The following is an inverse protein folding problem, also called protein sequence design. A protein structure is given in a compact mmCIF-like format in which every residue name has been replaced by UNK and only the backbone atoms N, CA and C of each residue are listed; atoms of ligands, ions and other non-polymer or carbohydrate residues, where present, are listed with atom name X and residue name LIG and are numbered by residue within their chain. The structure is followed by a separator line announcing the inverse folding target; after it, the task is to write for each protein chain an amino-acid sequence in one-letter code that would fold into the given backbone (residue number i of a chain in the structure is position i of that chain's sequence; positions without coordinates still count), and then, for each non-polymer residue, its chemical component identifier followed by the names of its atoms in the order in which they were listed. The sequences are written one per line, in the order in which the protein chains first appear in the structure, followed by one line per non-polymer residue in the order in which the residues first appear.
data_IF_323826150358
#
_entry.id   IF_323826150358
#
_cell.length_a   1.000
_cell.length_b   1.000
_cell.length_c   1.000
_cell.angle_alpha   90.00
_cell.angle_beta   90.00
_cell.angle_gamma   90.00
#
_symmetry.space_group_name_H-M   'P 1'
#
loop_
_entity.id
_entity.type
_entity.pdbx_description
1 polymer ?
#
# COMPACT_ATOMS: atom_id res chain seq x y z
N UNK A 1 -16.43 4.19 17.10
CA UNK A 1 -16.03 4.16 15.44
C UNK A 1 -15.74 2.37 14.79
N UNK A 2 -17.22 2.11 14.76
CA UNK A 2 -16.87 0.25 13.97
C UNK A 2 -16.47 0.70 11.79
N UNK A 3 -15.33 0.18 11.45
CA UNK A 3 -14.88 0.54 10.48
C UNK A 3 -15.45 -1.10 10.19
N UNK A 4 -16.50 -1.16 9.10
CA UNK A 4 -16.53 -2.71 9.00
C UNK A 4 -17.34 -4.17 9.45
N UNK A 5 -18.15 -3.58 10.93
CA UNK A 5 -18.87 -4.59 11.69
C UNK A 5 -17.67 -5.68 12.12
N UNK A 6 -16.87 -5.50 11.90
CA UNK A 6 -15.78 -6.88 12.62
C UNK A 6 -16.09 -6.61 13.87
N UNK A 7 -16.44 -7.63 14.38
CA UNK A 7 -16.18 -7.39 16.08
C UNK A 7 -15.04 -8.02 16.26
N UNK A 8 -14.31 -7.91 17.33
CA UNK A 8 -12.96 -8.25 17.70
C UNK A 8 -12.20 -9.52 17.53
N UNK A 9 -13.39 -10.46 18.08
CA UNK A 9 -13.24 -12.00 17.56
C UNK A 9 -13.06 -12.34 16.37
N UNK A 10 -14.05 -11.87 15.33
CA UNK A 10 -13.62 -12.01 14.21
C UNK A 10 -12.23 -11.73 13.85
N UNK A 11 -11.92 -10.14 14.04
CA UNK A 11 -10.35 -9.82 14.43
C UNK A 11 -9.55 -10.76 14.31
N UNK A 12 -9.75 -11.37 15.72
CA UNK A 12 -9.01 -12.11 16.33
C UNK A 12 -8.44 -13.33 14.89
N UNK A 13 -9.69 -14.08 14.81
CA UNK A 13 -9.57 -15.19 14.28
C UNK A 13 -9.03 -14.83 12.67
N UNK A 14 -9.33 -13.35 11.79
CA UNK A 14 -8.74 -12.95 10.70
C UNK A 14 -7.15 -13.07 11.11
N UNK A 15 -6.62 -12.43 12.05
CA UNK A 15 -5.55 -12.55 12.32
C UNK A 15 -4.42 -13.81 13.30
N UNK A 16 -5.33 -14.89 12.99
CA UNK A 16 -4.91 -15.92 13.77
C UNK A 16 -3.80 -15.52 15.09
N UNK A 17 -4.97 -14.85 16.04
CA UNK A 17 -3.78 -14.69 17.14
C UNK A 17 -5.65 -15.18 18.18
N UNK A 18 -5.14 -15.16 19.60
CA UNK A 18 -5.78 -15.25 20.70
C UNK A 18 -6.51 -13.97 21.21
N UNK A 19 -7.81 -14.27 21.32
CA UNK A 19 -9.04 -12.90 21.34
C UNK A 19 -7.67 -11.87 22.43
N UNK A 20 -7.60 -12.06 23.57
CA UNK A 20 -7.29 -11.43 25.12
C UNK A 20 -5.87 -10.98 24.40
N UNK A 21 -5.20 -11.24 23.42
CA UNK A 21 -3.74 -11.07 22.89
C UNK A 21 -4.24 -9.58 22.16
N UNK A 22 -5.31 -9.54 20.89
CA UNK A 22 -5.59 -8.77 20.25
C UNK A 22 -6.03 -7.66 21.13
N UNK A 23 -6.69 -7.74 21.96
CA UNK A 23 -7.45 -7.06 23.25
C UNK A 23 -6.66 -6.53 23.66
N UNK A 24 -5.73 -6.54 24.42
CA UNK A 24 -4.57 -6.26 25.04
C UNK A 24 -4.04 -5.07 24.06
N UNK A 25 -3.80 -5.87 22.78
CA UNK A 25 -3.21 -4.82 21.96
C UNK A 25 -4.44 -3.03 22.15
N UNK A 26 -5.69 -3.42 21.63
CA UNK A 26 -6.40 -2.61 21.95
C UNK A 26 -6.91 -1.65 23.19
N UNK A 27 -6.95 -2.18 23.82
CA UNK A 27 -5.99 -1.47 25.12
C UNK A 27 -4.80 -0.78 26.04
N UNK A 28 -4.09 -0.59 25.37
CA UNK A 28 -2.51 -0.30 25.38
C UNK A 28 -2.14 -0.89 26.66
N UNK A 29 -2.73 -2.36 26.94
CA UNK A 29 -1.58 -3.08 27.57
C UNK A 29 -0.42 -3.68 27.18
N UNK A 30 -0.28 -3.95 25.75
CA UNK A 30 0.81 -4.98 25.19
C UNK A 30 0.75 -3.97 24.05
N UNK A 31 2.17 -4.05 23.54
CA UNK A 31 2.51 -3.79 22.23
C UNK A 31 2.49 -4.54 21.29
N UNK A 32 2.21 -5.31 19.84
CA UNK A 32 2.33 -5.70 18.82
C UNK A 32 3.78 -6.08 18.88
N UNK A 33 4.46 -7.07 18.53
CA UNK A 33 5.62 -7.70 18.02
C UNK A 33 6.13 -6.99 16.73
N UNK A 34 7.16 -7.34 16.51
CA UNK A 34 6.76 -6.81 14.53
C UNK A 34 6.25 -8.54 13.78
N UNK A 35 6.21 -9.68 14.26
CA UNK A 35 5.69 -10.69 13.53
C UNK A 35 4.19 -10.60 13.51
N UNK A 36 3.67 -9.64 14.64
CA UNK A 36 1.98 -9.59 14.56
C UNK A 36 1.88 -8.15 13.63
N UNK A 37 2.69 -7.02 13.56
CA UNK A 37 2.40 -6.07 12.87
C UNK A 37 2.22 -6.50 11.45
N UNK A 38 3.60 -7.00 10.96
CA UNK A 38 3.60 -7.76 9.55
C UNK A 38 2.48 -8.17 9.20
N UNK A 39 1.99 -8.89 10.00
CA UNK A 39 0.61 -10.17 9.81
C UNK A 39 -0.60 -9.07 9.36
N UNK A 40 -0.35 -8.19 10.58
CA UNK A 40 -1.47 -7.24 9.69
C UNK A 40 -1.72 -6.29 8.69
N UNK A 41 -0.42 -5.60 9.10
CA UNK A 41 0.00 -5.21 7.73
C UNK A 41 -0.39 -6.32 6.03
N UNK A 42 -0.21 -6.98 6.11
CA UNK A 42 -0.50 -8.30 4.99
C UNK A 42 -1.76 -8.39 4.83
N UNK A 43 -2.50 -8.74 5.88
CA UNK A 43 -4.00 -9.39 5.81
C UNK A 43 -5.19 -8.55 6.14
N UNK A 44 -4.84 -6.94 6.11
CA UNK A 44 -5.83 -6.24 5.91
C UNK A 44 -5.28 -4.90 4.79
N UNK A 45 -4.31 -5.49 3.95
CA UNK A 45 -3.05 -4.42 3.02
C UNK A 45 -3.18 -2.84 3.59
N UNK A 46 -2.47 -2.82 5.09
CA UNK A 46 -2.18 -1.94 5.52
C UNK A 46 -0.54 -1.00 5.78
N UNK A 47 -0.02 -0.28 5.43
CA UNK A 47 0.64 0.59 5.56
C UNK A 47 1.60 0.39 6.65
N UNK A 48 2.97 0.06 7.28
CA UNK A 48 3.38 -0.24 8.72
C UNK A 48 4.10 1.11 8.72
N UNK A 49 4.43 2.56 8.15
CA UNK A 49 4.60 3.46 8.15
C UNK A 49 3.09 4.30 8.73
N UNK A 50 2.20 4.21 8.18
CA UNK A 50 0.71 5.11 8.54
C UNK A 50 0.65 4.17 10.03
N UNK A 51 0.46 2.69 9.95
CA UNK A 51 0.23 2.45 11.58
C UNK A 51 0.55 2.50 12.64
N UNK A 52 2.38 3.09 12.68
CA UNK A 52 3.35 2.79 13.42
C UNK A 52 3.46 4.70 13.56
N UNK A 53 3.58 4.87 12.37
CA UNK A 53 3.96 6.45 12.42
C UNK A 53 2.94 7.73 12.28
N UNK A 54 1.49 7.20 12.16
CA UNK A 54 0.50 8.20 11.49
C UNK A 54 1.09 8.74 10.27
N UNK A 55 1.93 8.23 9.34
CA UNK A 55 2.52 8.93 8.33
C UNK A 55 2.09 8.15 6.93
N UNK A 56 2.24 9.18 5.46
CA UNK A 56 1.48 8.52 4.36
C UNK A 56 -0.06 7.99 4.45
N UNK A 57 0.07 6.95 3.23
CA UNK A 57 -1.86 6.42 3.20
C UNK A 57 -1.69 5.00 4.09
N UNK A 58 -3.03 4.93 4.63
CA UNK A 58 -3.86 3.79 5.64
C UNK A 58 -3.31 2.28 4.68
N UNK A 59 -3.78 2.35 3.50
CA UNK A 59 -3.80 1.30 2.91
C UNK A 59 -2.64 1.36 1.69
N UNK A 60 -1.65 0.46 1.50
CA UNK A 60 -1.27 -0.12 0.69
C UNK A 60 -2.02 -0.19 -0.70
N UNK A 61 -1.26 0.74 -1.97
CA UNK A 61 -2.40 0.91 -3.07
C UNK A 61 -2.29 -0.49 -3.28
N UNK A 62 -3.11 -0.90 -3.94
CA UNK A 62 -3.64 -2.17 -4.85
C UNK A 62 -2.92 -2.56 -5.22
N UNK A 63 -1.37 -3.50 -5.26
CA UNK A 63 -0.19 -4.03 -6.51
C UNK A 63 -1.11 -4.78 -7.53
N UNK A 64 -1.19 -3.51 -8.78
CA UNK A 64 -1.55 -3.99 -9.95
C UNK A 64 -1.46 -2.63 -10.57
N UNK A 65 -1.32 -1.17 -9.97
CA UNK A 65 -1.79 -0.30 -11.02
C UNK A 65 0.19 0.25 -10.89
N UNK A 66 1.00 0.02 -9.87
CA UNK A 66 2.50 0.87 -9.68
C UNK A 66 3.58 -0.44 -10.36
N UNK A 67 2.99 -1.64 -10.41
CA UNK A 67 4.14 -2.35 -11.28
C UNK A 67 4.07 -2.49 -12.91
N UNK A 68 5.19 -1.43 -13.26
CA UNK A 68 5.15 -1.43 -14.69
C UNK A 68 5.68 -2.42 -15.10
N UNK A 69 4.87 -2.93 -16.13
CA UNK A 69 4.69 -3.81 -17.13
C UNK A 69 6.40 -3.80 -17.71
N UNK A 70 6.49 -5.53 -18.44
CA UNK A 70 8.00 -5.35 -19.34
C UNK A 70 8.43 -3.97 -20.11
N UNK A 71 7.09 -3.70 -21.21
CA UNK A 71 6.70 -2.88 -21.70
C UNK A 71 6.98 -1.44 -21.36
N UNK A 72 6.73 -1.33 -20.43
CA UNK A 72 6.54 0.00 -19.42
C UNK A 72 8.07 0.50 -18.90
N UNK A 73 8.39 -0.47 -18.75
CA UNK A 73 10.12 -0.63 -17.68
C UNK A 73 10.73 -0.14 -19.36
N UNK A 74 10.41 -0.85 -20.35
CA UNK A 74 11.43 -0.42 -21.23
C UNK A 74 11.10 1.02 -21.78
N UNK A 75 9.65 1.31 -22.35
CA UNK A 75 9.29 2.99 -22.21
C UNK A 75 10.17 3.17 -21.80
N UNK A 76 10.28 3.94 -20.28
CA UNK A 76 10.92 4.27 -19.54
C UNK A 76 12.46 4.37 -19.75
N UNK A 77 13.05 3.35 -19.86
CA UNK A 77 14.47 3.30 -19.85
C UNK A 77 14.87 3.78 -21.34
N UNK A 78 13.63 3.65 -22.36
CA UNK A 78 14.22 4.68 -23.78
C UNK A 78 14.47 6.34 -23.22
N UNK A 79 12.77 6.68 -22.74
CA UNK A 79 12.85 7.78 -22.75
C UNK A 79 13.65 8.36 -21.77
N UNK A 80 14.05 7.64 -21.22
CA UNK A 80 15.85 8.34 -19.94
C UNK A 80 16.91 8.40 -20.97
N UNK A 81 17.13 7.95 -21.78
CA UNK A 81 17.78 8.21 -22.99
C UNK A 81 18.27 9.01 -24.08
N UNK A 82 16.77 9.69 -24.03
CA UNK A 82 16.26 10.58 -25.27
C UNK A 82 17.15 11.71 -25.18
N UNK A 83 17.18 12.43 -25.72
CA UNK A 83 17.78 14.20 -25.79
C UNK A 83 16.23 15.00 -25.42
N UNK A 84 16.78 16.29 -24.54
CA UNK A 84 15.75 17.10 -24.19
C UNK A 84 14.80 17.75 -25.10
N UNK A 85 15.36 17.80 -26.29
CA UNK A 85 14.11 18.02 -27.40
C UNK A 85 12.95 17.05 -27.79
N UNK A 86 14.00 15.80 -27.73
CA UNK A 86 12.81 14.65 -27.55
C UNK A 86 12.16 14.16 -26.56
N UNK A 87 12.77 14.69 -25.59
CA UNK A 87 11.62 14.37 -24.18
C UNK A 87 10.11 15.16 -24.21
N UNK A 88 10.75 16.28 -24.51
CA UNK A 88 9.52 17.39 -24.79
C UNK A 88 8.58 17.17 -26.29
N UNK A 89 9.04 16.54 -26.86
CA UNK A 89 8.30 16.40 -28.47
C UNK A 89 7.11 14.89 -28.11
N UNK A 90 8.11 14.08 -27.01
CA UNK A 90 6.54 12.76 -26.58
C UNK A 90 5.91 13.51 -25.65
N UNK A 91 6.30 14.35 -24.84
CA UNK A 91 5.43 15.00 -23.77
C UNK A 91 4.19 15.62 -24.18
N UNK A 92 4.36 16.69 -25.52
CA UNK A 92 3.34 17.70 -26.62
C UNK A 92 2.62 16.29 -26.80
N UNK A 93 3.14 15.22 -27.48
CA UNK A 93 2.27 14.19 -28.13
C UNK A 93 1.63 13.01 -27.10
N UNK A 94 1.73 12.83 -25.93
CA UNK A 94 1.45 12.19 -24.64
C UNK A 94 0.11 12.66 -24.17
N UNK A 95 0.39 13.69 -24.00
CA UNK A 95 -0.56 14.88 -23.89
C UNK A 95 -1.53 15.17 -24.39
N UNK A 96 -1.35 14.75 -25.41
CA UNK A 96 -2.46 15.20 -27.03
C UNK A 96 -3.33 14.10 -27.03
N UNK A 97 -2.65 12.75 -26.82
CA UNK A 97 -2.82 11.47 -27.17
C UNK A 97 -3.66 10.49 -26.01
N UNK A 98 -3.54 11.08 -24.61
CA UNK A 98 -3.85 11.08 -23.34
C UNK A 98 -5.34 11.69 -23.30
N UNK A 99 -5.87 12.58 -23.70
CA UNK A 99 -7.14 13.59 -23.35
C UNK A 99 -8.17 12.71 -24.02
N UNK A 100 -8.52 11.92 -23.25
CA UNK A 100 -9.78 11.20 -23.68
C UNK A 100 -11.04 11.61 -22.97
#
# INVERSE_FOLDING_TARGET
MEYKGLNIKAFAELLDVPYRTLQNYLLNERDPNAEILTKIGDVLNVDLNWLMLGKGEMFRSTMNEYELNEKEKQLISYYRKMSSDMKIAFDVSFKFLSRK
#
